data_IF_108100769751
#
_entry.id   IF_108100769751
#
_cell.length_a   1.000
_cell.length_b   1.000
_cell.length_c   1.000
_cell.angle_alpha   90.00
_cell.angle_beta   90.00
_cell.angle_gamma   90.00
#
_symmetry.space_group_name_H-M   'P 1'
#
loop_
_entity.id
_entity.type
_entity.pdbx_description
1 polymer ?
#
# COMPACT_ATOMS: atom_id res chain seq x y z
N UNK A 1 -17.55 -2.39 28.01
CA UNK A 1 -17.69 -1.10 27.02
C UNK A 1 -16.92 -0.20 27.51
N UNK A 2 -15.98 0.15 26.86
CA UNK A 2 -15.17 1.30 27.41
C UNK A 2 -15.99 2.51 26.71
N UNK A 3 -15.61 3.31 27.80
CA UNK A 3 -16.53 5.23 28.05
C UNK A 3 -15.87 5.87 26.26
N UNK A 4 -17.09 6.11 25.52
CA UNK A 4 -16.89 6.64 24.26
C UNK A 4 -15.85 8.21 24.49
N UNK A 5 -16.43 8.79 25.76
CA UNK A 5 -15.84 9.98 26.60
C UNK A 5 -14.20 9.66 26.89
N UNK A 6 -13.95 8.38 27.12
CA UNK A 6 -12.24 8.23 26.99
C UNK A 6 -11.70 7.86 26.02
N UNK A 7 -12.23 7.92 24.80
CA UNK A 7 -11.61 7.85 23.51
C UNK A 7 -11.89 9.44 22.60
N UNK A 8 -12.52 10.22 23.06
CA UNK A 8 -12.37 11.32 22.39
C UNK A 8 -11.76 12.18 23.68
N UNK A 9 -11.37 11.58 25.12
CA UNK A 9 -10.51 12.11 26.16
C UNK A 9 -8.56 12.06 25.34
N UNK A 10 -8.30 10.58 25.20
CA UNK A 10 -7.09 10.16 24.77
C UNK A 10 -7.16 10.88 23.02
N UNK A 11 -8.25 10.98 22.70
CA UNK A 11 -7.91 11.56 20.76
C UNK A 11 -7.17 13.26 21.31
N UNK A 12 -7.98 13.92 21.97
CA UNK A 12 -7.71 15.27 22.11
C UNK A 12 -6.45 15.34 23.06
N UNK A 13 -5.97 14.47 23.76
CA UNK A 13 -4.83 14.54 24.66
C UNK A 13 -3.44 14.62 23.66
N UNK A 14 -3.79 13.23 22.73
CA UNK A 14 -2.87 12.68 22.16
C UNK A 14 -2.40 12.89 20.71
N UNK A 15 -3.51 14.00 19.84
CA UNK A 15 -3.69 14.22 18.77
C UNK A 15 -3.89 15.36 18.66
N UNK A 16 -4.43 16.01 19.77
CA UNK A 16 -5.23 17.38 20.20
C UNK A 16 -6.15 17.54 18.53
N UNK A 17 -7.09 16.36 18.36
CA UNK A 17 -8.10 16.27 17.53
C UNK A 17 -9.07 16.30 18.64
N UNK A 18 -10.41 17.39 18.36
CA UNK A 18 -11.70 16.89 19.07
C UNK A 18 -12.78 15.97 18.63
N UNK A 19 -12.68 15.99 17.23
CA UNK A 19 -14.00 15.35 16.57
C UNK A 19 -13.31 13.75 15.53
N UNK A 20 -13.80 13.17 15.67
CA UNK A 20 -13.25 11.82 14.76
C UNK A 20 -13.95 11.95 13.41
N UNK A 21 -13.51 11.66 12.47
CA UNK A 21 -13.88 11.96 10.65
C UNK A 21 -14.46 10.90 10.45
N UNK A 22 -15.85 10.82 10.16
CA UNK A 22 -16.38 9.72 9.42
C UNK A 22 -15.91 9.01 8.52
N UNK A 23 -16.00 7.54 8.03
CA UNK A 23 -16.12 6.51 9.69
C UNK A 23 -15.21 5.87 9.87
N UNK A 24 -14.36 6.76 10.97
CA UNK A 24 -12.87 6.19 11.59
C UNK A 24 -13.88 6.17 13.12
N UNK A 25 -14.74 6.32 13.31
CA UNK A 25 -15.61 5.61 15.00
C UNK A 25 -16.26 4.70 14.25
N UNK A 26 -16.60 4.06 13.31
CA UNK A 26 -16.98 3.01 13.02
C UNK A 26 -16.00 2.10 13.38
N UNK A 27 -14.92 2.33 12.51
CA UNK A 27 -13.28 1.80 12.58
C UNK A 27 -12.97 1.16 14.25
N UNK A 28 -12.89 1.76 14.97
CA UNK A 28 -12.46 2.38 16.11
C UNK A 28 -13.62 1.37 17.10
N UNK A 29 -15.04 1.61 16.92
CA UNK A 29 -15.86 0.59 17.57
C UNK A 29 -15.57 -1.02 17.27
N UNK A 30 -15.51 -1.41 15.70
CA UNK A 30 -15.52 -2.57 15.29
C UNK A 30 -14.39 -3.36 16.29
N UNK A 31 -12.67 -2.35 16.25
CA UNK A 31 -11.67 -2.76 16.78
C UNK A 31 -11.75 -3.03 18.13
N UNK A 32 -12.64 -1.96 19.24
CA UNK A 32 -13.08 -2.59 20.51
C UNK A 32 -13.86 -3.25 20.88
N UNK A 33 -15.01 -4.11 20.36
CA UNK A 33 -15.55 -4.59 19.90
C UNK A 33 -15.04 -5.94 19.93
N UNK A 34 -14.08 -6.17 19.15
CA UNK A 34 -12.50 -7.45 18.95
C UNK A 34 -13.36 -8.19 17.58
N UNK A 35 -14.11 -7.19 17.05
CA UNK A 35 -14.68 -7.67 15.40
C UNK A 35 -13.43 -7.52 14.38
N UNK A 36 -13.62 -8.52 13.52
CA UNK A 36 -12.30 -8.36 12.35
C UNK A 36 -12.84 -7.51 11.29
N UNK A 37 -11.84 -6.38 10.74
CA UNK A 37 -12.55 -5.22 9.59
C UNK A 37 -11.51 -4.89 8.70
N UNK A 38 -12.36 -5.04 7.40
CA UNK A 38 -11.93 -4.61 5.84
C UNK A 38 -11.75 -3.20 6.65
N UNK A 39 -11.17 -2.23 5.97
CA UNK A 39 -11.05 -0.81 6.13
C UNK A 39 -10.23 -0.77 5.31
N UNK A 40 -11.43 0.05 3.92
CA UNK A 40 -10.73 1.08 2.80
C UNK A 40 -11.33 2.31 3.12
N UNK A 41 -10.16 3.17 3.55
CA UNK A 41 -10.17 4.70 3.54
C UNK A 41 -8.99 5.63 2.31
N UNK A 42 -9.43 6.23 2.12
CA UNK A 42 -8.65 6.90 1.01
C UNK A 42 -6.81 7.48 1.68
N UNK A 43 -5.91 8.08 0.89
CA UNK A 43 -4.92 8.31 1.90
C UNK A 43 -5.56 9.80 2.20
N UNK A 44 -4.59 10.00 3.30
CA UNK A 44 -5.02 10.72 4.10
C UNK A 44 -6.09 11.21 5.40
N UNK A 45 -7.04 10.37 5.41
CA UNK A 45 -8.13 9.97 5.85
C UNK A 45 -7.42 9.44 7.19
N UNK A 46 -6.29 9.23 7.99
CA UNK A 46 -5.98 9.29 9.37
C UNK A 46 -6.63 7.66 9.49
N UNK A 47 -5.96 6.60 8.84
CA UNK A 47 -6.03 5.02 9.02
C UNK A 47 -5.35 4.88 10.26
N UNK A 48 -4.25 5.17 10.11
CA UNK A 48 -3.07 5.05 11.48
C UNK A 48 -3.52 5.24 12.55
N UNK A 49 -4.17 6.48 12.95
CA UNK A 49 -4.76 7.16 14.08
C UNK A 49 -6.31 5.88 14.81
N UNK A 50 -6.86 5.06 13.53
CA UNK A 50 -7.84 4.56 13.91
C UNK A 50 -7.47 3.51 15.30
N UNK A 51 -6.00 2.65 14.66
CA UNK A 51 -5.95 1.32 15.23
C UNK A 51 -4.84 1.99 16.47
N UNK A 52 -4.11 2.74 16.29
CA UNK A 52 -2.80 3.72 17.62
C UNK A 52 -3.76 3.70 18.50
N UNK A 53 -5.27 4.69 18.40
CA UNK A 53 -5.96 5.18 19.32
C UNK A 53 -6.53 3.62 19.83
N UNK A 54 -6.67 3.17 19.50
CA UNK A 54 -7.61 1.90 19.89
C UNK A 54 -6.08 0.65 20.78
N UNK A 55 -5.17 0.77 20.27
CA UNK A 55 -4.08 0.06 20.81
C UNK A 55 -3.94 0.80 22.36
N UNK A 56 -3.87 2.12 22.17
CA UNK A 56 -3.63 3.17 23.14
C UNK A 56 -4.48 2.85 24.92
N UNK A 57 -5.58 2.53 24.60
CA UNK A 57 -6.55 2.52 25.49
C UNK A 57 -7.18 1.05 25.98
N UNK A 58 -6.21 -0.15 25.11
CA UNK A 58 -6.05 -0.95 25.45
C UNK A 58 -5.14 -2.02 26.18
N UNK A 59 -4.89 -2.82 26.99
CA UNK A 59 -3.59 -3.46 27.75
C UNK A 59 -3.15 -4.56 26.82
N UNK A 60 -2.32 -4.66 26.59
CA UNK A 60 -1.16 -6.03 25.79
C UNK A 60 -0.88 -4.95 24.44
N UNK A 61 -0.29 -5.43 23.37
CA UNK A 61 0.47 -5.11 22.57
C UNK A 61 -0.71 -5.57 20.91
N UNK A 62 -0.86 -4.45 20.43
CA UNK A 62 -1.72 -4.27 18.76
C UNK A 62 -0.44 -4.84 17.75
N UNK A 63 -0.14 -6.11 17.27
CA UNK A 63 0.48 -5.75 15.79
C UNK A 63 0.29 -5.35 14.84
N UNK A 64 1.13 -4.85 15.07
CA UNK A 64 0.97 -3.59 13.17
C UNK A 64 1.76 -4.28 12.00
N UNK A 65 1.73 -5.21 11.12
CA UNK A 65 2.41 -5.81 9.75
C UNK A 65 2.18 -4.39 8.50
N UNK A 66 4.01 -3.95 8.44
CA UNK A 66 3.36 -3.27 7.43
C UNK A 66 4.85 -3.36 6.46
N UNK A 67 4.32 -3.04 4.79
CA UNK A 67 5.49 -3.73 4.44
C UNK A 67 6.46 -2.92 4.03
N UNK A 68 6.75 -1.43 4.60
CA UNK A 68 8.22 -0.48 4.31
C UNK A 68 8.63 -0.21 6.05
N UNK A 69 9.99 -0.41 5.69
CA UNK A 69 10.44 0.03 6.84
C UNK A 69 10.66 1.19 7.61
N UNK A 70 10.89 1.96 6.43
CA UNK A 70 10.91 3.35 6.56
C UNK A 70 9.39 4.15 7.51
N UNK A 71 8.12 3.31 7.01
CA UNK A 71 7.19 3.68 7.01
C UNK A 71 6.89 3.82 8.86
N UNK A 72 7.00 2.21 8.74
CA UNK A 72 7.19 1.93 10.25
C UNK A 72 8.45 2.41 11.38
N UNK A 73 9.28 3.05 11.14
CA UNK A 73 9.98 3.99 11.62
C UNK A 73 9.51 5.22 11.99
N UNK A 74 9.12 6.03 10.95
CA UNK A 74 8.04 7.27 11.05
C UNK A 74 7.03 6.92 11.70
N UNK A 75 6.15 6.22 11.67
CA UNK A 75 5.22 5.74 12.41
C UNK A 75 5.52 5.95 14.16
N UNK A 76 6.72 5.00 14.29
CA UNK A 76 7.26 4.61 15.49
C UNK A 76 7.46 6.02 16.17
N UNK A 77 8.47 6.99 15.52
CA UNK A 77 8.59 8.33 15.99
C UNK A 77 7.74 9.23 16.28
N UNK A 78 6.63 9.18 15.68
CA UNK A 78 5.68 9.97 15.91
C UNK A 78 4.56 9.70 16.90
N UNK A 79 4.79 8.75 17.09
CA UNK A 79 4.12 7.71 18.59
C UNK A 79 5.23 8.30 19.97
N UNK A 80 6.71 8.13 19.97
CA UNK A 80 7.35 8.41 20.43
C UNK A 80 7.11 9.50 20.91
N UNK A 81 6.92 10.88 19.74
CA UNK A 81 6.65 12.35 20.27
C UNK A 81 5.61 12.66 21.05
N UNK A 82 4.59 11.46 21.07
CA UNK A 82 2.97 11.78 21.97
C UNK A 82 3.33 10.88 23.13
N UNK A 83 4.99 10.33 23.05
CA UNK A 83 4.85 9.29 24.66
C UNK A 83 4.38 8.10 24.99
N UNK A 84 3.42 7.83 23.25
CA UNK A 84 3.23 6.17 23.50
C UNK A 84 3.99 5.40 23.18
N UNK A 85 3.91 3.66 24.00
CA UNK A 85 5.14 2.97 23.94
C UNK A 85 4.60 2.14 22.61
N UNK A 86 5.43 2.31 21.67
CA UNK A 86 5.05 2.06 20.57
C UNK A 86 7.17 1.69 20.11
N UNK A 87 6.79 0.47 19.17
CA UNK A 87 7.88 0.03 18.86
C UNK A 87 8.41 -0.22 17.35
N UNK A 88 9.51 -0.60 16.67
CA UNK A 88 9.18 -1.29 15.34
C UNK A 88 10.33 -2.99 15.43
N UNK A 89 10.45 -3.79 14.74
CA UNK A 89 11.54 -4.94 14.48
C UNK A 89 11.32 -5.47 12.88
N UNK A 90 12.21 -4.66 12.51
CA UNK A 90 12.90 -5.00 11.48
C UNK A 90 14.65 -5.22 11.52
N UNK A 91 14.66 -6.01 10.55
CA UNK A 91 16.52 -6.41 9.84
C UNK A 91 17.46 -5.63 10.06
N UNK A 92 17.14 -4.45 9.54
CA UNK A 92 18.13 -3.28 9.93
C UNK A 92 18.54 -2.75 11.23
N UNK A 93 17.53 -2.95 12.31
CA UNK A 93 17.87 -2.12 13.33
C UNK A 93 19.08 -3.16 14.24
N UNK A 94 19.29 -2.54 14.87
CA UNK A 94 20.57 -2.11 15.64
C UNK A 94 20.80 -3.38 16.64
N UNK A 95 21.14 -4.75 17.30
CA UNK A 95 21.08 -6.07 17.85
C UNK A 95 20.44 -5.40 19.39
N UNK A 96 21.31 -4.29 20.04
CA UNK A 96 20.87 -3.96 21.38
C UNK A 96 19.77 -3.72 21.79
N UNK A 97 18.58 -2.40 20.52
CA UNK A 97 17.75 -2.18 20.66
C UNK A 97 17.03 -3.44 20.16
N UNK A 98 17.26 -4.42 19.24
CA UNK A 98 16.42 -5.43 19.33
C UNK A 98 15.88 -6.25 20.73
N UNK A 99 17.32 -6.63 20.91
CA UNK A 99 16.91 -7.38 22.05
C UNK A 99 16.32 -6.54 23.84
N UNK A 100 16.25 -5.47 23.33
CA UNK A 100 15.30 -4.44 24.34
C UNK A 100 13.78 -4.65 23.77
N UNK A 101 13.46 -4.17 22.56
CA UNK A 101 11.93 -4.28 21.65
C UNK A 101 11.68 -5.69 22.46
N UNK A 102 12.26 -6.71 22.49
CA UNK A 102 12.22 -7.85 22.23
C UNK A 102 11.59 -8.39 24.03
N UNK A 103 12.37 -7.91 25.06
CA UNK A 103 12.11 -7.87 26.47
C UNK A 103 10.77 -7.05 26.51
N UNK A 104 10.98 -5.85 26.18
CA UNK A 104 9.87 -4.86 26.32
C UNK A 104 7.86 -5.28 25.57
N UNK A 105 8.72 -6.58 24.79
CA UNK A 105 7.00 -7.18 24.64
C UNK A 105 6.92 -8.36 25.21
N UNK A 106 7.99 -9.27 25.50
CA UNK A 106 7.65 -9.96 26.97
C UNK A 106 6.73 -9.15 28.33
N UNK A 107 7.68 -8.33 28.66
CA UNK A 107 6.85 -7.58 30.15
C UNK A 107 5.61 -6.57 29.46
N UNK A 108 4.98 -6.99 28.41
CA UNK A 108 3.80 -6.28 27.74
C UNK A 108 4.06 -4.71 28.48
N UNK A 109 5.39 -4.19 28.18
CA UNK A 109 5.40 -2.74 28.48
C UNK A 109 5.27 -1.75 26.67
N UNK A 110 4.68 -2.60 25.33
CA UNK A 110 4.14 -2.06 24.59
C UNK A 110 3.07 -2.26 24.20
N UNK A 111 2.29 -0.95 23.32
CA UNK A 111 1.08 -1.27 23.00
C UNK A 111 0.87 -1.42 21.43
N UNK A 112 2.09 -1.11 20.58
CA UNK A 112 1.83 -0.94 18.96
C UNK A 112 3.66 -1.70 18.81
N UNK A 113 3.49 -2.60 17.94
CA UNK A 113 4.63 -3.50 17.91
C UNK A 113 4.62 -3.43 15.94
N UNK A 114 5.60 -2.55 15.40
CA UNK A 114 5.45 -2.43 14.06
C UNK A 114 6.51 -3.58 13.44
N UNK A 115 6.13 -4.48 12.10
CA UNK A 115 7.06 -5.29 12.05
C UNK A 115 6.98 -5.84 10.68
N UNK A 116 7.67 -6.53 9.88
CA UNK A 116 7.13 -6.40 8.62
C UNK A 116 6.87 -8.42 9.00
N UNK A 117 5.91 -9.34 7.99
CA UNK A 117 5.93 -10.37 8.27
C UNK A 117 6.91 -11.55 8.11
N UNK A 118 7.74 -11.10 7.34
CA UNK A 118 9.32 -12.43 7.67
C UNK A 118 9.77 -12.06 9.25
N UNK A 119 9.75 -10.45 9.88
CA UNK A 119 9.90 -10.90 11.38
C UNK A 119 9.26 -11.27 12.19
N UNK A 120 7.67 -11.19 11.92
CA UNK A 120 6.65 -11.87 12.59
C UNK A 120 7.05 -12.96 13.10
N UNK A 121 7.24 -13.96 11.89
CA UNK A 121 7.53 -15.37 11.93
C UNK A 121 8.91 -15.91 12.18
N UNK A 122 9.72 -14.88 12.45
CA UNK A 122 11.03 -15.26 12.85
C UNK A 122 11.01 -15.60 14.49
N UNK A 123 11.99 -17.00 14.47
CA UNK A 123 11.87 -17.57 15.79
C UNK A 123 12.26 -16.62 17.02
N UNK A 124 12.98 -15.85 17.11
CA UNK A 124 12.70 -14.92 18.33
C UNK A 124 11.16 -14.12 18.52
N UNK A 125 10.79 -13.76 17.53
CA UNK A 125 9.44 -13.19 17.88
C UNK A 125 7.99 -14.10 18.11
N UNK A 126 8.19 -15.01 17.18
CA UNK A 126 7.74 -15.96 17.32
C UNK A 126 7.39 -16.74 18.77
N UNK A 127 8.35 -17.57 19.29
CA UNK A 127 9.12 -17.99 20.71
C UNK A 127 8.39 -16.83 21.74
N UNK A 128 8.27 -15.68 21.81
CA UNK A 128 7.96 -14.59 22.79
C UNK A 128 6.11 -14.50 22.59
N UNK A 129 5.82 -14.00 20.81
CA UNK A 129 4.25 -14.47 21.16
C UNK A 129 3.60 -15.81 21.67
N UNK A 130 4.30 -16.69 21.73
CA UNK A 130 3.86 -18.16 22.34
C UNK A 130 4.06 -18.06 23.80
N UNK A 131 4.25 -17.14 23.95
CA UNK A 131 4.66 -17.06 25.82
C UNK A 131 2.69 -16.61 26.44
N UNK A 132 2.58 -17.72 27.39
CA UNK A 132 1.11 -17.09 28.38
C UNK A 132 0.87 -15.70 28.52
N UNK A 133 1.91 -15.20 29.47
CA UNK A 133 2.23 -13.85 29.62
C UNK A 133 2.43 -12.57 28.64
N UNK A 134 2.35 -13.08 27.35
CA UNK A 134 2.29 -11.95 26.09
C UNK A 134 0.80 -11.83 26.00
N UNK A 135 0.48 -10.51 25.97
CA UNK A 135 -1.05 -10.29 25.58
C UNK A 135 -1.10 -9.67 24.05
N UNK A 136 -1.91 -10.12 23.70
CA UNK A 136 -1.90 -9.78 21.74
C UNK A 136 -3.61 -8.64 21.69
N UNK A 137 -3.47 -7.95 21.18
CA UNK A 137 -4.57 -7.52 21.38
C UNK A 137 -5.38 -7.37 20.21
N UNK A 138 -4.54 -7.65 19.29
CA UNK A 138 -5.07 -7.17 17.59
C UNK A 138 -3.76 -7.70 16.80
N UNK A 139 -3.98 -7.99 15.63
CA UNK A 139 -3.69 -8.02 14.52
C UNK A 139 -3.97 -6.82 13.10
N UNK A 140 -3.70 -5.89 13.23
CA UNK A 140 -3.42 -4.94 12.06
C UNK A 140 -2.63 -4.72 10.87
N UNK A 141 -3.15 -5.33 9.22
CA UNK A 141 -2.34 -5.42 8.39
C UNK A 141 -2.74 -3.78 7.62
N UNK A 142 -1.64 -3.26 7.67
CA UNK A 142 -1.39 -2.00 7.00
C UNK A 142 -0.76 -2.09 5.84
N UNK A 143 -1.60 -1.13 4.03
CA UNK A 143 -1.19 -1.12 3.03
C UNK A 143 -1.55 -2.96 2.51
N UNK A 144 -2.76 -3.40 3.29
CA UNK A 144 -3.30 -4.82 3.19
C UNK A 144 -3.27 -4.83 1.27
N UNK A 145 -3.33 -4.18 0.66
CA UNK A 145 -3.86 -4.21 -0.72
C UNK A 145 -2.25 -5.12 -1.42
N UNK A 146 -1.46 -5.08 -0.67
CA UNK A 146 0.11 -5.63 -0.83
C UNK A 146 -0.23 -7.11 -1.14
N UNK A 147 -1.34 -7.68 -0.38
CA UNK A 147 -1.51 -9.35 -0.33
C UNK A 147 -1.89 -10.18 -1.50
N UNK A 148 -2.41 -9.21 -2.19
CA UNK A 148 -3.11 -9.34 -3.35
C UNK A 148 -2.77 -9.16 -4.85
N UNK A 149 -2.01 -8.08 -4.49
CA UNK A 149 -1.05 -7.53 -6.19
C UNK A 149 0.17 -7.78 -6.50
N UNK A 150 0.19 -8.89 -7.24
CA UNK A 150 1.46 -9.42 -7.71
C UNK A 150 2.48 -8.47 -9.04
N UNK A 151 3.70 -8.09 -8.03
CA UNK A 151 4.59 -7.32 -8.88
C UNK A 151 6.21 -7.11 -7.74
N UNK A 152 6.70 -6.37 -8.17
CA UNK A 152 8.08 -5.78 -7.80
C UNK A 152 7.58 -5.77 -5.92
N UNK A 153 6.70 -5.47 -5.60
CA UNK A 153 6.49 -5.19 -3.87
C UNK A 153 5.77 -6.89 -3.57
N UNK A 154 5.41 -7.52 -4.09
CA UNK A 154 4.80 -8.78 -3.38
C UNK A 154 5.35 -9.23 -2.46
N UNK A 155 5.02 -9.80 -1.31
CA UNK A 155 5.87 -10.38 -0.44
C UNK A 155 5.16 -11.98 0.21
N UNK A 156 5.63 -13.00 0.01
CA UNK A 156 4.99 -13.83 -0.05
C UNK A 156 4.23 -14.49 1.75
N UNK A 157 5.51 -13.74 2.26
CA UNK A 157 5.18 -13.64 3.73
C UNK A 157 3.86 -13.55 4.24
N UNK A 158 3.09 -12.80 3.45
CA UNK A 158 1.92 -11.84 3.87
C UNK A 158 0.66 -12.99 3.68
N UNK A 159 0.61 -13.99 3.04
CA UNK A 159 -0.12 -15.35 3.38
C UNK A 159 -0.19 -15.41 4.30
N UNK A 160 0.43 -15.98 4.92
CA UNK A 160 0.61 -16.81 5.99
C UNK A 160 0.05 -15.59 7.28
N UNK A 161 -0.11 -14.55 7.72
CA UNK A 161 -1.01 -13.88 8.42
C UNK A 161 -2.42 -14.33 8.81
N UNK A 162 -2.84 -14.50 7.91
CA UNK A 162 -4.18 -15.55 8.26
C UNK A 162 -3.97 -16.23 9.40
N UNK A 163 -3.40 -17.59 9.43
CA UNK A 163 -2.92 -18.54 10.26
C UNK A 163 -2.18 -18.19 11.38
N UNK A 164 -1.82 -17.10 11.59
CA UNK A 164 -1.21 -16.38 13.12
C UNK A 164 -2.13 -16.57 13.83
N UNK A 165 -3.61 -16.33 13.84
CA UNK A 165 -4.87 -16.73 15.34
C UNK A 165 -5.00 -17.49 15.07
N UNK A 166 -4.76 -18.82 13.78
CA UNK A 166 -5.10 -20.80 14.34
C UNK A 166 -4.26 -21.12 14.98
N UNK A 167 -2.76 -20.58 14.72
CA UNK A 167 -1.67 -20.98 15.24
C UNK A 167 -1.30 -20.61 16.39
N UNK A 168 -2.05 -18.99 17.19
CA UNK A 168 -1.78 -19.03 18.71
C UNK A 168 -2.84 -19.17 19.42
N UNK A 169 -4.21 -19.90 18.65
CA UNK A 169 -5.57 -20.41 19.61
C UNK A 169 -5.00 -21.28 20.64
N UNK A 170 -3.90 -21.98 21.04
CA UNK A 170 -4.08 -22.89 22.10
C UNK A 170 -3.42 -22.28 23.27
N UNK A 171 -2.41 -21.17 23.07
CA UNK A 171 -1.87 -20.24 23.80
C UNK A 171 -2.59 -18.72 24.24
N UNK A 172 -3.34 -18.34 23.40
CA UNK A 172 -3.56 -17.04 23.57
C UNK A 172 -5.60 -17.33 22.95
N UNK A 173 -5.79 -15.98 23.52
CA UNK A 173 -7.16 -15.30 23.55
C UNK A 173 -7.54 -15.42 21.96
N UNK A 174 -8.59 -15.09 21.09
CA UNK A 174 -9.09 -14.76 20.17
C UNK A 174 -9.15 -13.32 19.71
N UNK A 175 -8.35 -13.15 19.13
CA UNK A 175 -7.83 -11.20 18.76
C UNK A 175 -8.31 -11.38 17.52
N UNK A 176 -8.81 -9.77 17.50
CA UNK A 176 -9.20 -9.48 15.78
C UNK A 176 -8.21 -9.05 15.26
N UNK A 177 -8.10 -9.05 13.57
CA UNK A 177 -7.42 -8.91 12.79
C UNK A 177 -7.89 -8.19 11.62
N UNK A 178 -7.41 -7.27 11.39
CA UNK A 178 -8.15 -5.61 11.00
C UNK A 178 -6.76 -5.61 9.83
N UNK A 179 -7.56 -5.19 8.59
CA UNK A 179 -6.98 -4.70 6.84
C UNK A 179 -7.17 -3.41 6.76
N UNK A 180 -6.06 -3.13 6.39
CA UNK A 180 -6.18 -1.27 6.42
C UNK A 180 -5.67 -1.36 4.87
N UNK A 181 -6.04 -0.29 3.96
CA UNK A 181 -5.71 -0.20 2.86
C UNK A 181 -6.67 1.05 2.77
N UNK A 182 -5.75 1.74 0.99
CA UNK A 182 -6.15 3.09 0.54
C UNK A 182 -6.99 2.85 -1.06
N UNK A 183 -7.16 2.09 -1.39
CA UNK A 183 -8.16 1.76 -2.42
C UNK A 183 -7.73 -0.19 -2.45
N UNK A 184 -8.66 -0.55 -2.49
CA UNK A 184 -9.27 -1.43 -2.71
C UNK A 184 -10.66 -1.55 -3.46
N UNK A 185 -10.43 -2.37 -5.24
CA UNK A 185 -12.03 -3.38 -5.37
C UNK A 185 -12.83 -4.20 -4.76
N UNK A 186 -13.87 -4.70 -4.93
CA UNK A 186 -14.82 -5.29 -4.58
C UNK A 186 -13.86 -6.92 -4.41
N UNK A 187 -13.47 -7.23 -5.57
CA UNK A 187 -12.52 -8.70 -5.72
C UNK A 187 -11.36 -8.80 -4.63
N UNK A 188 -10.44 -7.57 -4.90
CA UNK A 188 -9.46 -7.58 -3.80
C UNK A 188 -9.97 -7.48 -2.59
N UNK A 189 -11.12 -6.86 -2.20
CA UNK A 189 -11.52 -6.91 -0.58
C UNK A 189 -11.83 -8.51 -0.43
N UNK A 190 -12.64 -9.12 -1.57
CA UNK A 190 -13.31 -10.53 -0.83
C UNK A 190 -11.57 -11.76 -0.98
N UNK A 191 -11.33 -11.47 -1.67
CA UNK A 191 -9.54 -11.73 -1.19
C UNK A 191 -8.80 -12.02 0.03
N UNK A 192 -8.56 -9.91 0.20
CA UNK A 192 -8.07 -10.33 1.37
C UNK A 192 -8.73 -10.39 2.81
N UNK A 193 -10.19 -10.71 2.86
CA UNK A 193 -10.74 -11.67 3.60
C UNK A 193 -10.60 -12.86 3.34
N UNK A 194 -10.26 -13.68 2.34
CA UNK A 194 -9.99 -15.04 2.35
C UNK A 194 -8.63 -15.60 2.90
N UNK A 195 -7.73 -14.70 2.38
CA UNK A 195 -6.19 -14.72 2.46
C UNK A 195 -5.87 -14.32 4.00
N UNK A 196 -6.62 -13.33 4.87
CA UNK A 196 -6.38 -13.11 6.05
C UNK A 196 -7.22 -13.96 6.74
N UNK A 197 -8.16 -14.87 6.58
CA UNK A 197 -9.33 -15.33 7.51
C UNK A 197 -9.85 -14.57 8.18
N UNK A 198 -11.02 -13.73 7.79
CA UNK A 198 -11.57 -12.51 8.06
C UNK A 198 -12.89 -13.45 9.06
N UNK A 199 -13.23 -13.06 9.91
CA UNK A 199 -14.31 -14.02 10.63
C UNK A 199 -15.36 -12.48 10.60
N UNK A 200 -16.77 -12.82 9.64
CA UNK A 200 -17.81 -11.77 10.18
C UNK A 200 -17.28 -10.38 10.04
N UNK A 201 -16.28 -9.86 9.13
CA UNK A 201 -15.34 -8.76 9.13
C UNK A 201 -16.73 -7.67 8.76
N UNK A 202 -16.21 -6.33 9.64
CA UNK A 202 -17.07 -5.20 9.68
C UNK A 202 -16.25 -4.49 8.04
N UNK A 203 -17.06 -4.14 7.07
CA UNK A 203 -16.85 -3.67 5.55
C UNK A 203 -17.29 -2.09 5.96
N UNK A 204 -15.70 -1.44 6.35
CA UNK A 204 -16.02 -0.12 6.77
C UNK A 204 -14.73 0.83 5.41
N UNK A 205 -15.76 1.70 4.42
CA UNK A 205 -15.54 2.19 3.52
C UNK A 205 -15.81 3.33 3.00
N UNK A 206 -14.96 4.26 3.18
CA UNK A 206 -15.14 5.65 2.35
C UNK A 206 -14.66 5.95 0.96
N UNK A 207 -15.44 6.40 0.34
CA UNK A 207 -15.52 7.28 -1.72
C UNK A 207 -14.01 7.68 -1.36
N UNK A 208 -13.48 7.39 -2.33
CA UNK A 208 -12.70 7.39 -2.95
C UNK A 208 -12.13 8.99 -3.58
N UNK A 209 -13.37 9.79 -4.09
CA UNK A 209 -13.52 10.78 -4.84
C UNK A 209 -12.83 11.76 -3.97
N UNK A 210 -12.30 12.58 -4.82
CA UNK A 210 -11.58 13.99 -3.93
C UNK A 210 -11.75 15.27 -5.30
N UNK A 211 -12.72 15.76 -5.01
CA UNK A 211 -12.99 17.38 -4.97
C UNK A 211 -11.87 18.10 -5.45
N UNK A 212 -11.20 18.10 -4.47
CA UNK A 212 -9.92 19.10 -4.95
C UNK A 212 -8.49 18.57 -6.04
N UNK A 213 -8.57 17.14 -6.22
CA UNK A 213 -8.41 16.38 -7.65
C UNK A 213 -8.68 16.64 -8.80
N UNK A 214 -7.61 17.28 -9.71
CA UNK A 214 -8.33 17.57 -10.86
C UNK A 214 -7.10 16.39 -11.55
N UNK A 215 -8.02 15.39 -12.51
CA UNK A 215 -7.95 14.15 -13.28
C UNK A 215 -8.19 14.78 -14.44
N UNK A 216 -6.57 14.84 -15.36
CA UNK A 216 -5.94 15.22 -16.75
C UNK A 216 -5.24 13.98 -17.09
N UNK A 217 -5.42 13.31 -18.57
CA UNK A 217 -4.98 12.44 -19.05
C UNK A 217 -4.70 13.00 -20.99
N UNK A 218 -3.35 13.03 -20.91
CA UNK A 218 -2.79 13.73 -22.55
C UNK A 218 -1.95 12.78 -23.64
N UNK A 219 -2.55 12.65 -24.64
CA UNK A 219 -1.75 11.91 -25.98
C UNK A 219 -0.49 12.60 -25.45
N UNK A 220 0.43 11.70 -26.09
CA UNK A 220 1.74 12.10 -26.15
C UNK A 220 1.75 11.33 -27.83
N UNK A 221 2.60 12.30 -28.49
CA UNK A 221 2.38 11.46 -29.86
C UNK A 221 3.78 11.05 -30.43
N UNK A 222 4.91 11.31 -29.01
CA UNK A 222 5.90 10.39 -29.31
C UNK A 222 6.98 10.69 -28.44
N UNK A 223 8.15 10.10 -28.06
CA UNK A 223 9.02 10.32 -27.18
C UNK A 223 9.19 11.96 -26.80
N UNK A 224 9.85 12.76 -27.31
CA UNK A 224 9.62 14.06 -27.69
C UNK A 224 8.90 15.44 -27.19
N UNK A 225 7.75 14.81 -27.97
CA UNK A 225 6.46 15.13 -27.44
C UNK A 225 5.77 14.81 -25.94
N UNK A 226 6.09 13.87 -25.21
CA UNK A 226 6.03 13.59 -24.30
C UNK A 226 6.95 14.41 -22.98
N UNK A 227 8.41 14.52 -23.59
CA UNK A 227 9.30 15.54 -23.05
C UNK A 227 8.90 16.86 -23.39
N UNK A 228 8.13 17.47 -24.15
CA UNK A 228 8.02 18.42 -24.30
C UNK A 228 6.51 19.23 -23.67
N UNK A 229 5.42 18.09 -23.37
CA UNK A 229 4.18 18.17 -22.28
C UNK A 229 4.89 18.37 -21.15
N UNK A 230 5.96 17.49 -20.67
CA UNK A 230 6.49 17.65 -19.27
C UNK A 230 6.82 18.85 -18.96
N UNK A 231 7.67 19.16 -20.04
CA UNK A 231 7.89 20.64 -19.89
C UNK A 231 7.24 21.60 -19.87
N UNK A 232 6.14 22.12 -20.66
CA UNK A 232 4.86 22.90 -20.47
C UNK A 232 4.51 22.79 -19.27
N UNK A 233 3.99 21.76 -18.66
CA UNK A 233 3.22 21.20 -17.40
C UNK A 233 3.65 21.86 -16.02
N UNK A 234 5.16 21.52 -16.12
CA UNK A 234 6.02 21.82 -14.88
C UNK A 234 6.17 23.48 -14.71
N UNK A 235 6.10 24.11 -16.08
CA UNK A 235 5.81 25.49 -15.80
C UNK A 235 4.86 26.29 -15.82
N UNK A 236 3.75 25.39 -16.49
CA UNK A 236 2.01 26.12 -15.89
C UNK A 236 1.99 25.53 -14.30
N UNK A 237 2.76 24.76 -14.11
CA UNK A 237 2.27 23.77 -12.44
C UNK A 237 3.09 24.75 -11.06
N UNK A 238 3.33 26.10 -10.81
CA UNK A 238 3.96 25.90 -9.54
C UNK A 238 3.61 24.97 -8.53
N UNK A 239 4.43 25.83 -7.45
CA UNK A 239 4.44 24.28 -6.36
C UNK A 239 5.36 23.18 -5.88
N UNK A 240 5.10 22.29 -5.10
CA UNK A 240 5.68 21.19 -4.55
C UNK A 240 4.43 20.03 -5.97
N UNK A 241 5.44 19.07 -6.61
CA UNK A 241 4.95 18.08 -7.13
C UNK A 241 5.77 16.56 -7.00
N UNK A 242 5.15 15.68 -8.23
CA UNK A 242 5.69 14.67 -8.17
C UNK A 242 5.48 14.31 -9.95
N UNK A 243 6.74 13.82 -10.00
CA UNK A 243 6.74 12.86 -11.30
C UNK A 243 7.00 11.26 -11.46
N UNK A 244 5.95 10.46 -11.81
CA UNK A 244 6.23 9.23 -11.62
C UNK A 244 6.74 8.67 -12.44
N UNK A 245 7.69 7.81 -13.02
CA UNK A 245 8.06 7.42 -13.89
C UNK A 245 7.92 5.68 -13.57
N UNK A 246 8.53 4.19 -14.25
CA UNK A 246 7.79 3.15 -14.03
C UNK A 246 8.92 2.29 -13.91
N UNK A 247 10.04 2.75 -13.95
CA UNK A 247 11.52 2.32 -14.02
C UNK A 247 12.54 2.53 -13.64
N UNK A 248 13.58 2.25 -12.46
CA UNK A 248 14.95 3.36 -11.78
C UNK A 248 15.34 3.91 -13.25
N UNK A 249 15.90 2.76 -14.65
CA UNK A 249 16.10 3.86 -15.53
C UNK A 249 15.84 5.19 -15.97
N UNK A 250 14.38 4.84 -16.41
CA UNK A 250 13.55 5.52 -16.89
C UNK A 250 13.22 7.11 -15.58
N UNK A 251 13.62 6.89 -14.41
CA UNK A 251 13.89 7.77 -13.49
C UNK A 251 15.05 8.69 -13.65
N UNK A 252 16.19 8.15 -13.39
CA UNK A 252 17.82 8.26 -13.74
C UNK A 252 18.04 9.09 -14.89
N UNK A 253 17.38 8.74 -16.44
CA UNK A 253 17.72 9.21 -17.38
C UNK A 253 16.70 10.36 -17.44
N UNK A 254 15.21 10.61 -16.88
CA UNK A 254 14.50 11.68 -16.75
C UNK A 254 15.18 12.95 -16.28
N UNK A 255 15.50 12.58 -14.81
CA UNK A 255 16.39 13.40 -13.80
C UNK A 255 17.50 14.15 -14.33
N UNK A 256 18.02 13.19 -15.27
CA UNK A 256 19.44 13.45 -15.70
C UNK A 256 19.23 14.86 -16.77
N UNK A 257 18.03 14.65 -17.49
CA UNK A 257 17.89 15.41 -18.67
C UNK A 257 16.34 16.54 -18.38
N UNK A 258 16.10 16.92 -17.20
CA UNK A 258 15.38 17.91 -16.48
C UNK A 258 16.89 18.56 -15.99
N UNK A 259 17.39 18.07 -15.78
CA UNK A 259 18.56 18.60 -14.97
C UNK A 259 19.53 20.07 -16.20
N UNK A 260 19.57 19.06 -17.33
CA UNK A 260 20.33 20.11 -18.23
C UNK A 260 19.15 20.87 -18.73
N UNK A 261 17.94 20.87 -18.52
CA UNK A 261 17.31 22.33 -18.55
C UNK A 261 16.79 23.07 -17.67
N UNK A 262 18.16 23.06 -16.49
CA UNK A 262 18.24 24.10 -15.72
C UNK A 262 16.62 23.58 -14.47
N UNK A 263 16.41 22.47 -14.65
CA UNK A 263 15.51 22.51 -13.37
C UNK A 263 15.74 21.46 -12.54
N UNK A 264 16.15 21.65 -11.28
CA UNK A 264 16.64 21.14 -10.26
C UNK A 264 15.60 20.12 -9.61
N UNK A 265 15.68 18.94 -9.39
CA UNK A 265 15.66 17.67 -9.53
C UNK A 265 16.21 16.47 -9.09
N UNK A 266 15.79 15.20 -8.14
CA UNK A 266 16.19 14.32 -8.15
C UNK A 266 15.82 12.76 -8.63
N UNK A 267 16.18 11.98 -8.85
CA UNK A 267 15.37 10.34 -9.03
C UNK A 267 15.36 9.88 -7.60
N UNK A 268 14.11 9.23 -7.10
CA UNK A 268 14.01 8.30 -6.15
C UNK A 268 13.59 7.20 -6.46
N UNK A 269 13.88 6.01 -6.05
CA UNK A 269 13.77 4.72 -6.21
C UNK A 269 13.95 3.11 -5.34
N UNK A 270 13.69 2.21 -5.28
CA UNK A 270 14.08 1.33 -4.30
C UNK A 270 15.30 0.88 -4.35
N UNK A 271 16.21 0.85 -5.58
CA UNK A 271 17.81 0.93 -5.90
C UNK A 271 18.55 2.05 -5.19
N UNK A 272 18.37 3.26 -4.55
CA UNK A 272 19.42 3.53 -3.82
C UNK A 272 18.93 3.28 -2.23
N UNK A 273 20.45 3.56 -1.34
CA UNK A 273 20.88 3.60 -0.19
C UNK A 273 19.98 3.94 0.44
N UNK A 274 19.54 3.29 1.74
CA UNK A 274 18.59 4.18 2.71
C UNK A 274 19.02 5.47 2.92
N UNK A 275 20.52 5.88 3.08
CA UNK A 275 20.73 7.17 3.32
C UNK A 275 20.59 7.99 2.66
N UNK A 276 20.52 7.70 1.25
CA UNK A 276 20.21 8.69 0.20
C UNK A 276 18.96 8.81 0.07
N UNK A 277 18.27 7.61 0.12
CA UNK A 277 16.21 8.01 0.21
C UNK A 277 15.96 8.97 1.27
N UNK A 278 16.22 8.88 2.73
CA UNK A 278 16.07 9.96 3.46
C UNK A 278 16.83 11.21 3.39
N UNK A 279 17.62 11.61 2.77
CA UNK A 279 18.00 12.50 2.28
C UNK A 279 17.54 13.20 1.02
N UNK A 280 16.66 12.77 0.31
CA UNK A 280 15.62 13.08 -0.88
C UNK A 280 14.47 13.71 -0.38
N UNK A 281 14.26 12.62 0.35
CA UNK A 281 12.55 12.80 1.37
C UNK A 281 12.68 13.90 1.94
N UNK A 282 13.55 14.49 2.70
CA UNK A 282 13.86 15.67 3.71
C UNK A 282 13.91 16.82 3.10
N UNK A 283 15.01 16.74 1.47
CA UNK A 283 15.05 17.96 0.73
C UNK A 283 13.94 18.46 0.34
N UNK A 284 13.20 17.43 -0.09
CA UNK A 284 11.74 17.88 -0.85
C UNK A 284 11.03 18.09 0.08
N UNK A 285 10.90 17.44 1.42
CA UNK A 285 10.08 17.79 2.64
C UNK A 285 10.09 19.17 2.78
N UNK A 286 11.28 19.80 2.96
CA UNK A 286 12.02 21.22 3.45
C UNK A 286 11.50 22.28 2.11
N UNK A 287 11.30 21.98 0.88
CA UNK A 287 11.43 22.59 -0.53
C UNK A 287 12.44 22.75 -1.21
N UNK A 288 13.64 22.17 -0.96
CA UNK A 288 15.09 22.46 -1.53
C UNK A 288 15.33 21.94 -2.84
N UNK A 289 14.16 20.90 -2.88
CA UNK A 289 13.72 20.19 -4.06
C UNK A 289 12.58 20.42 -4.47
N UNK A 290 11.63 21.29 -5.52
CA UNK A 290 10.62 21.64 -5.43
C UNK A 290 9.39 20.39 -6.33
N UNK A 291 10.36 19.37 -6.74
CA UNK A 291 9.75 18.12 -7.29
C UNK A 291 10.99 17.04 -7.29
N UNK A 292 9.86 15.73 -7.36
CA UNK A 292 11.27 14.44 -7.37
C UNK A 292 10.38 13.77 -8.46
N UNK A 293 11.37 13.05 -9.61
CA UNK A 293 11.48 12.21 -10.50
C UNK A 293 11.40 10.55 -9.92
N UNK A 294 10.46 10.10 -9.66
CA UNK A 294 10.11 8.67 -8.95
C UNK A 294 9.29 7.48 -9.18
N UNK A 295 9.88 6.53 -8.78
CA UNK A 295 9.09 5.55 -8.73
C UNK A 295 8.02 4.69 -8.21
N UNK A 296 7.24 3.87 -8.10
CA UNK A 296 6.33 3.39 -7.09
C UNK A 296 6.85 3.09 -5.53
N UNK A 297 8.16 2.76 -5.70
CA UNK A 297 9.16 3.16 -4.36
C UNK A 297 8.84 4.49 -3.62
N UNK A 298 8.94 5.66 -4.46
CA UNK A 298 8.61 6.82 -3.45
C UNK A 298 7.05 6.79 -2.69
N UNK A 299 6.79 6.79 -1.96
CA UNK A 299 5.12 7.71 -1.53
C UNK A 299 4.89 6.89 -0.06
N UNK A 300 4.46 5.57 0.21
CA UNK A 300 4.00 4.80 1.15
C UNK A 300 5.48 5.58 2.33
N UNK A 301 4.04 6.17 3.35
CA UNK A 301 4.82 6.67 4.66
C UNK A 301 4.93 8.44 4.47
N UNK A 302 5.02 8.77 3.50
CA UNK A 302 5.44 10.03 2.97
C UNK A 302 4.31 10.87 3.03
N UNK A 303 4.34 12.22 3.65
CA UNK A 303 3.40 13.02 4.45
C UNK A 303 3.62 14.64 4.17
N UNK A 304 3.58 14.73 2.81
CA UNK A 304 3.47 16.21 2.42
C UNK A 304 2.03 17.28 1.90
N UNK A 305 1.82 18.05 2.55
CA UNK A 305 0.29 18.00 2.90
C UNK A 305 0.39 18.89 1.64
N UNK A 306 1.24 19.76 1.00
CA UNK A 306 0.65 21.11 -0.02
C UNK A 306 1.20 20.40 -1.16
N UNK A 307 1.50 19.06 -1.64
CA UNK A 307 1.99 18.63 -3.25
C UNK A 307 0.56 19.54 -4.08
N UNK A 308 0.69 20.41 -4.98
CA UNK A 308 -0.02 20.73 -5.92
C UNK A 308 -0.05 20.17 -7.06
N UNK A 309 0.64 19.47 -7.80
CA UNK A 309 0.57 18.69 -8.87
C UNK A 309 0.85 16.62 -8.56
N UNK A 310 0.50 16.17 -9.61
CA UNK A 310 0.87 14.69 -9.71
C UNK A 310 1.32 14.79 -11.30
N UNK A 311 2.42 14.10 -11.59
CA UNK A 311 2.41 13.48 -13.39
C UNK A 311 2.86 12.45 -13.54
N UNK A 312 2.45 11.33 -14.13
CA UNK A 312 2.65 9.96 -14.43
C UNK A 312 3.55 10.69 -16.07
N UNK A 313 4.57 10.44 -16.17
CA UNK A 313 5.27 10.07 -17.20
C UNK A 313 4.75 8.85 -17.95
N UNK A 314 4.60 8.13 -17.92
CA UNK A 314 3.70 6.92 -18.13
C UNK A 314 2.96 6.39 -17.46
N UNK A 315 1.75 5.63 -17.90
CA UNK A 315 0.48 5.31 -16.93
C UNK A 315 0.91 4.24 -16.33
N UNK A 316 0.54 4.44 -14.95
CA UNK A 316 0.73 3.13 -13.62
C UNK A 316 0.31 1.93 -14.11
N UNK A 317 0.08 0.75 -14.01
CA UNK A 317 0.04 -1.07 -14.50
C UNK A 317 -1.32 -1.32 -13.90
N UNK A 318 -2.12 -0.50 -12.75
CA UNK A 318 -3.56 -0.36 -12.39
C UNK A 318 -4.00 0.76 -12.05
N UNK A 319 -5.52 0.61 -12.25
CA UNK A 319 -6.02 2.00 -11.45
C UNK A 319 -5.88 2.26 -9.73
N UNK A 320 -5.28 1.18 -9.25
CA UNK A 320 -5.17 1.05 -7.53
C UNK A 320 -3.81 2.00 -7.77
N UNK A 321 -2.98 1.82 -8.61
CA UNK A 321 -1.79 2.16 -8.16
C UNK A 321 -1.77 3.86 -8.71
N UNK A 322 -2.62 4.31 -9.41
CA UNK A 322 -2.74 5.85 -10.39
C UNK A 322 -3.71 6.45 -8.96
N UNK A 323 -4.57 5.88 -7.76
CA UNK A 323 -5.04 6.54 -7.52
C UNK A 323 -4.30 6.70 -6.02
N UNK A 324 -3.37 6.02 -5.61
CA UNK A 324 -2.38 5.69 -4.60
C UNK A 324 -1.58 7.02 -4.78
N UNK A 325 -0.88 6.82 -6.43
CA UNK A 325 0.07 7.86 -6.59
C UNK A 325 -0.56 9.07 -6.87
N UNK A 326 -2.10 9.10 -7.33
CA UNK A 326 -2.46 10.71 -7.14
C UNK A 326 -2.97 11.35 -5.38
N UNK A 327 -3.42 10.32 -5.01
CA UNK A 327 -3.55 10.32 -4.01
C UNK A 327 -2.87 11.26 -2.67
N UNK A 328 -1.60 11.34 -3.29
CA UNK A 328 -0.48 12.17 -2.44
C UNK A 328 -0.51 13.74 -2.52
N UNK A 329 -1.30 14.09 -4.00
CA UNK A 329 -1.53 15.41 -4.17
C UNK A 329 -2.58 15.98 -3.25
N UNK A 330 -2.72 17.39 -2.67
CA UNK A 330 -3.81 18.07 -1.70
C UNK A 330 -4.43 17.42 -0.71
N UNK A 331 -3.30 17.30 0.59
CA UNK A 331 -3.69 16.49 1.59
C UNK A 331 -3.86 17.23 2.28
N UNK A 332 -3.81 19.05 2.29
CA UNK A 332 -4.32 20.21 2.95
C UNK A 332 -5.72 20.46 2.69
N UNK A 333 -6.55 19.56 1.59
CA UNK A 333 -7.76 20.31 0.86
C UNK A 333 -7.54 21.10 -0.05
N UNK A 334 -6.13 21.51 -0.22
CA UNK A 334 -6.09 22.82 -1.66
C UNK A 334 -6.41 21.88 -2.72
N UNK A 335 -5.88 22.42 -3.85
CA UNK A 335 -6.07 22.21 -5.56
C UNK A 335 -4.76 21.63 -5.34
N UNK A 336 -4.92 20.20 -6.18
CA UNK A 336 -4.19 19.78 -6.84
C UNK A 336 -4.19 19.16 -8.27
N UNK A 337 -3.49 19.18 -9.37
CA UNK A 337 -3.69 18.77 -10.75
C UNK A 337 -2.84 17.61 -10.85
N UNK A 338 -3.43 16.29 -11.65
CA UNK A 338 -2.93 15.22 -11.95
C UNK A 338 -3.19 15.05 -13.40
N UNK A 339 -1.80 14.88 -13.70
CA UNK A 339 -1.77 14.79 -15.34
C UNK A 339 -0.94 13.13 -15.34
N UNK A 340 -1.58 12.37 -16.28
CA UNK A 340 -0.97 10.79 -17.05
C UNK A 340 -0.77 11.30 -18.50
N UNK A 341 0.46 11.06 -18.79
CA UNK A 341 1.00 10.89 -20.05
C UNK A 341 0.53 9.72 -20.69
N UNK A 342 0.32 9.76 -21.49
CA UNK A 342 -0.07 8.22 -22.63
C UNK A 342 0.44 8.27 -24.01
N UNK A 343 0.86 6.96 -24.48
CA UNK A 343 1.48 7.27 -25.74
C UNK A 343 0.27 7.14 -26.61
N UNK A 344 -0.01 7.62 -27.76
CA UNK A 344 -0.65 7.52 -28.78
C UNK A 344 -1.27 6.22 -29.07
N UNK A 345 -2.46 6.20 -29.32
CA UNK A 345 -3.41 4.57 -29.61
C UNK A 345 -2.74 3.65 -30.83
N UNK A 346 -2.25 3.96 -31.66
CA UNK A 346 -1.15 2.84 -31.86
C UNK A 346 -0.01 2.27 -31.75
N UNK A 347 0.58 2.98 -30.78
CA UNK A 347 1.90 2.61 -30.09
C UNK A 347 3.04 2.46 -31.40
N UNK A 348 2.91 3.07 -32.39
CA UNK A 348 3.62 3.42 -33.60
C UNK A 348 4.87 4.42 -33.22
N UNK A 349 4.30 5.56 -32.90
CA UNK A 349 5.01 6.71 -32.78
C UNK A 349 5.65 6.45 -31.75
N UNK A 350 5.20 6.05 -30.29
CA UNK A 350 5.60 6.09 -29.07
C UNK A 350 5.27 4.75 -28.40
N UNK A 351 5.88 3.45 -28.65
CA UNK A 351 5.69 2.38 -28.20
C UNK A 351 6.05 1.98 -26.56
N UNK A 352 6.31 3.21 -26.12
CA UNK A 352 6.97 2.87 -24.53
C UNK A 352 6.20 2.31 -23.91
N UNK A 353 4.18 2.54 -23.60
CA UNK A 353 3.56 2.20 -23.14
C UNK A 353 3.12 0.85 -23.21
N UNK A 354 3.24 0.28 -24.43
CA UNK A 354 3.23 -0.98 -24.94
C UNK A 354 4.08 -1.91 -24.56
N UNK A 355 5.42 -1.29 -24.47
CA UNK A 355 6.53 -2.24 -24.29
C UNK A 355 6.13 -2.44 -22.52
N UNK A 356 6.02 -1.57 -22.17
CA UNK A 356 5.81 -1.36 -20.39
C UNK A 356 4.51 -2.43 -20.22
N UNK A 357 3.64 -2.92 -20.48
CA UNK A 357 2.11 -3.53 -20.64
C UNK A 357 2.82 -4.95 -20.98
N UNK A 358 3.38 -5.00 -22.16
CA UNK A 358 3.83 -6.31 -22.23
C UNK A 358 4.73 -7.16 -21.59
N UNK A 359 5.89 -5.75 -21.08
CA UNK A 359 6.73 -6.62 -19.91
C UNK A 359 6.39 -7.04 -18.93
N UNK A 360 4.69 -5.90 -18.09
CA UNK A 360 4.53 -6.52 -17.25
C UNK A 360 3.60 -7.55 -17.42
N UNK A 361 2.86 -8.24 -18.55
CA UNK A 361 2.62 -9.73 -18.38
C UNK A 361 3.24 -10.33 -18.76
N UNK A 362 4.53 -10.67 -19.54
CA UNK A 362 5.46 -11.35 -19.34
C UNK A 362 6.06 -11.77 -18.17
N UNK A 363 6.02 -10.94 -17.06
CA UNK A 363 6.50 -10.90 -15.52
C UNK A 363 5.41 -11.90 -14.91
N UNK A 364 4.39 -12.02 -15.40
CA UNK A 364 2.81 -12.44 -14.87
C UNK A 364 3.27 -14.43 -15.37
N UNK A 365 3.31 -14.18 -16.77
CA UNK A 365 3.51 -15.73 -17.50
C UNK A 365 5.27 -16.30 -16.61
N UNK A 366 5.82 -15.73 -16.69
CA UNK A 366 7.14 -15.70 -15.90
C UNK A 366 6.79 -16.92 -14.50
N UNK A 367 5.94 -15.95 -14.04
CA UNK A 367 5.77 -16.28 -12.59
C UNK A 367 4.72 -17.64 -12.14
N UNK A 368 4.08 -17.72 -13.53
CA UNK A 368 3.23 -18.84 -13.55
C UNK A 368 3.83 -19.98 -14.26
N UNK A 369 4.81 -20.10 -14.87
CA UNK A 369 6.10 -21.41 -15.36
C UNK A 369 6.36 -21.61 -14.10
N UNK A 370 7.00 -20.36 -13.44
CA UNK A 370 8.00 -20.86 -12.21
C UNK A 370 7.08 -21.63 -10.93
N UNK A 371 5.65 -21.04 -11.20
CA UNK A 371 4.52 -21.92 -10.21
C UNK A 371 4.80 -23.44 -10.73
N UNK A 372 4.05 -23.89 -12.10
CA UNK A 372 3.84 -24.75 -12.56
C UNK A 372 5.45 -26.01 -12.30
N UNK A 373 6.43 -25.14 -12.46
CA UNK A 373 7.77 -25.99 -12.55
C UNK A 373 7.76 -26.12 -10.89
N UNK A 374 7.53 -25.23 -10.03
CA UNK A 374 7.93 -25.68 -8.53
C UNK A 374 6.60 -26.82 -8.03
N UNK A 375 5.02 -26.64 -8.61
CA UNK A 375 4.84 -27.96 -8.20
C UNK A 375 4.94 -28.80 -8.61
N UNK A 376 5.46 -29.28 -9.81
CA UNK A 376 6.08 -31.03 -10.01
C UNK A 376 7.36 -30.95 -8.41
N UNK A 377 8.21 -30.00 -8.42
CA UNK A 377 9.39 -30.09 -8.20
C UNK A 377 9.01 -30.24 -6.02
N UNK A 378 8.05 -29.84 -5.89
CA UNK A 378 8.01 -29.67 -4.35
C UNK A 378 7.80 -31.57 -3.85
N UNK A 379 8.43 -31.57 -2.44
CA UNK A 379 7.81 -32.70 -1.70
C UNK A 379 6.36 -32.46 -1.51
N UNK A 380 5.49 -33.67 -0.73
CA UNK A 380 4.42 -33.54 -0.34
C UNK A 380 4.32 -33.02 0.91
N UNK A 381 4.98 -32.78 1.63
CA UNK A 381 5.09 -31.80 3.26
C UNK A 381 6.10 -31.06 2.82
N UNK A 382 6.37 -29.88 3.34
CA UNK A 382 7.31 -29.26 3.45
C UNK A 382 7.84 -28.23 4.15
N UNK A 383 8.49 -27.73 4.90
CA UNK A 383 9.35 -26.13 5.03
C UNK A 383 9.34 -24.90 4.38
N UNK A 384 8.74 -24.13 4.80
CA UNK A 384 8.87 -22.69 4.45
C UNK A 384 10.44 -22.16 4.29
N UNK A 385 11.07 -22.72 5.60
CA UNK A 385 12.50 -22.15 5.23
C UNK A 385 13.37 -23.08 4.34
N UNK A 386 12.92 -24.31 3.95
CA UNK A 386 13.30 -24.79 2.79
C UNK A 386 13.73 -24.46 1.86
N UNK A 387 12.75 -23.46 1.11
CA UNK A 387 12.62 -22.45 0.23
C UNK A 387 13.38 -21.66 -0.48
N UNK A 388 14.29 -21.29 -0.70
CA UNK A 388 15.22 -20.78 -1.63
C UNK A 388 14.76 -19.00 -1.47
N UNK A 389 14.72 -17.90 -0.74
CA UNK A 389 13.95 -16.83 -0.74
C UNK A 389 13.41 -16.29 -2.32
N UNK A 390 13.25 -15.34 -2.44
CA UNK A 390 12.59 -14.82 -3.91
C UNK A 390 11.37 -15.46 -4.34
N UNK A 391 11.50 -15.67 -5.96
CA UNK A 391 10.76 -16.21 -6.60
C UNK A 391 9.77 -17.48 -6.53
N UNK A 392 10.95 -18.27 -5.67
CA UNK A 392 10.33 -19.34 -5.37
C UNK A 392 9.05 -19.32 -4.32
N UNK A 393 9.43 -18.40 -3.50
CA UNK A 393 8.63 -18.15 -1.95
C UNK A 393 7.30 -17.43 -2.89
N UNK A 394 7.40 -16.33 -3.70
CA UNK A 394 6.68 -16.43 -4.73
C UNK A 394 5.23 -16.94 -5.61
N UNK A 395 6.55 -18.03 -6.05
CA UNK A 395 5.21 -19.06 -6.41
C UNK A 395 4.61 -19.76 -6.12
N UNK A 396 5.18 -20.15 -4.25
CA UNK A 396 4.72 -20.89 -3.38
C UNK A 396 3.03 -20.21 -3.36
N UNK A 397 2.99 -18.93 -2.78
CA UNK A 397 1.66 -18.12 -2.78
C UNK A 397 0.72 -17.97 -4.14
N UNK A 398 1.13 -18.26 -5.10
CA UNK A 398 0.34 -18.42 -6.29
C UNK A 398 -0.27 -19.78 -5.88
N UNK A 399 0.60 -20.51 -5.92
CA UNK A 399 0.41 -22.42 -5.60
C UNK A 399 -1.14 -22.32 -4.29
N UNK A 400 -0.90 -21.70 -3.30
CA UNK A 400 -2.12 -21.66 -2.03
C UNK A 400 -3.45 -20.64 -3.08
N UNK A 401 -2.99 -19.86 -4.16
CA UNK A 401 -4.76 -19.50 -4.36
C UNK A 401 -5.02 -19.97 -5.17
N UNK A 402 -4.30 -20.86 -6.34
CA UNK A 402 -5.06 -21.91 -7.15
C UNK A 402 -5.27 -23.32 -6.36
N UNK A 403 -5.64 -22.88 -4.81
CA UNK A 403 -5.49 -24.40 -4.22
C UNK A 403 -4.95 -25.98 -4.20
N UNK A 404 -3.70 -25.48 -4.91
CA UNK A 404 -2.70 -27.09 -5.19
C UNK A 404 -2.04 -26.91 -3.19
N UNK A 405 -2.49 -26.30 -2.75
CA UNK A 405 -0.91 -26.38 -1.32
C UNK A 405 -2.05 -25.46 -0.26
N UNK A 406 -2.11 -26.42 0.74
CA UNK A 406 -2.48 -25.74 1.80
C UNK A 406 -1.28 -25.56 3.31
N UNK A 407 -1.81 -24.86 3.63
CA UNK A 407 -0.80 -24.13 5.06
C UNK A 407 -1.27 -24.61 6.30
N UNK A 408 -0.78 -26.23 6.91
CA UNK A 408 -1.21 -26.58 8.35
C UNK A 408 -0.78 -25.69 9.47
N UNK A 409 0.63 -25.12 9.14
CA UNK A 409 0.91 -23.63 10.36
C UNK A 409 1.34 -23.17 9.34
N UNK A 410 1.93 -22.07 9.89
CA UNK A 410 2.20 -20.80 9.07
C UNK A 410 3.72 -20.90 8.54
N UNK A 411 4.63 -22.32 9.12
CA UNK A 411 5.69 -22.41 8.76
C UNK A 411 5.78 -24.16 7.70
N UNK A 412 4.77 -24.61 7.92
CA UNK A 412 4.93 -26.26 6.79
C UNK A 412 3.59 -25.84 5.67
N UNK A 413 3.99 -26.27 4.32
CA UNK A 413 3.18 -26.33 3.81
C UNK A 413 2.60 -28.06 3.27
N UNK A 414 1.14 -28.31 2.66
CA UNK A 414 1.41 -29.23 2.16
C UNK A 414 0.78 -29.09 0.81
N UNK A 415 1.13 -30.09 -0.34
CA UNK A 415 0.74 -30.34 -1.38
C UNK A 415 -0.82 -31.20 -1.38
N UNK A 416 -1.71 -30.32 -1.98
CA UNK A 416 -3.10 -31.06 -1.83
C UNK A 416 -3.25 -32.03 -3.61
N UNK A 417 -2.86 -31.22 -4.44
CA UNK A 417 -2.67 -31.87 -5.58
C UNK A 417 -1.82 -31.34 -6.65
N UNK A 418 -1.19 -31.75 -7.96
CA UNK A 418 -0.28 -31.26 -8.74
C UNK A 418 -1.04 -30.93 -9.77
N UNK A 419 -2.65 -31.06 -10.11
CA UNK A 419 -3.14 -30.61 -11.32
C UNK A 419 -3.01 -29.14 -11.43
N UNK A 420 -2.37 -28.78 -12.50
CA UNK A 420 -2.33 -27.15 -12.85
C UNK A 420 -3.27 -27.10 -13.25
N UNK A 421 -3.59 -25.62 -13.09
CA UNK A 421 -4.89 -24.65 -13.38
C UNK A 421 -4.32 -23.44 -13.94
N UNK A 422 -4.32 -23.10 -15.04
CA UNK A 422 -3.49 -21.23 -15.01
C UNK A 422 -4.67 -20.53 -14.39
N UNK A 423 -4.19 -19.65 -13.40
CA UNK A 423 -5.14 -18.62 -12.87
C UNK A 423 -5.35 -17.20 -13.82
N UNK A 424 -7.44 -17.69 -14.27
CA UNK A 424 -7.40 -16.25 -15.00
C UNK A 424 -7.70 -15.30 -14.22
N UNK A 425 -6.57 -14.47 -14.43
CA UNK A 425 -7.32 -13.33 -13.33
C UNK A 425 -7.88 -12.30 -14.24
N UNK A 426 -8.82 -11.14 -13.92
CA UNK A 426 -8.98 -9.78 -14.67
C UNK A 426 -7.54 -8.87 -15.35
N UNK A 427 -7.56 -8.31 -16.45
CA UNK A 427 -6.66 -7.82 -16.67
C UNK A 427 -6.24 -6.44 -16.29
N UNK A 428 -5.22 -6.28 -15.11
CA UNK A 428 -5.25 -5.02 -14.76
C UNK A 428 -4.95 -4.06 -15.18
N UNK A 429 -5.02 -3.62 -16.40
CA UNK A 429 -4.90 -2.66 -17.22
C UNK A 429 -6.30 -2.02 -17.61
N UNK A 430 -7.62 -2.97 -17.53
CA UNK A 430 -8.76 -2.96 -17.69
C UNK A 430 -9.67 -1.65 -17.60
N UNK A 431 -8.97 -1.20 -15.55
CA UNK A 431 -9.83 -0.17 -15.15
C UNK A 431 -8.79 1.03 -15.50
N UNK A 432 -7.48 0.98 -16.25
CA UNK A 432 -6.65 2.22 -16.48
C UNK A 432 -7.27 2.37 -18.47
N UNK A 433 -7.59 1.47 -19.46
CA UNK A 433 -8.42 2.19 -19.75
C UNK A 433 -9.34 2.46 -20.01
N UNK A 434 -10.29 2.20 -18.86
CA UNK A 434 -11.84 2.84 -18.39
C UNK A 434 -11.44 4.38 -18.18
N UNK A 435 -9.91 4.56 -17.16
CA UNK A 435 -9.81 5.65 -17.62
C UNK A 435 -9.01 6.57 -18.30
N UNK A 436 -8.44 5.81 -18.97
CA UNK A 436 -7.72 6.54 -20.76
C UNK A 436 -8.84 6.92 -21.67
N UNK A 437 -9.64 6.09 -21.81
CA UNK A 437 -10.48 5.96 -23.10
C UNK A 437 -12.01 6.84 -22.37
N UNK A 438 -12.07 7.52 -21.00
CA UNK A 438 -13.59 8.17 -20.47
C UNK A 438 -13.70 9.09 -21.44
N UNK A 439 -14.48 9.46 -22.15
CA UNK A 439 -15.69 10.21 -22.86
C UNK A 439 -16.53 11.30 -22.00
N UNK A 440 -16.83 11.20 -21.04
CA UNK A 440 -17.05 11.37 -19.68
C UNK A 440 -16.34 11.81 -18.35
N UNK A 441 -16.61 12.71 -17.40
CA UNK A 441 -16.15 12.94 -15.94
C UNK A 441 -15.14 11.90 -15.51
N UNK A 442 -13.65 11.43 -15.31
CA UNK A 442 -12.99 10.90 -14.94
C UNK A 442 -13.02 10.25 -13.73
N UNK A 443 -13.76 10.76 -12.70
CA UNK A 443 -14.11 9.68 -11.38
C UNK A 443 -15.24 9.15 -11.73
N UNK A 444 -16.03 9.46 -12.75
CA UNK A 444 -17.29 8.70 -13.14
C UNK A 444 -16.56 7.07 -13.84
N UNK A 445 -15.52 7.46 -14.69
CA UNK A 445 -15.26 6.28 -15.18
C UNK A 445 -14.32 5.34 -14.07
N UNK A 446 -13.77 5.90 -12.78
CA UNK A 446 -13.06 5.52 -11.94
C UNK A 446 -14.07 4.97 -10.83
N UNK A 447 -14.81 5.32 -10.06
CA UNK A 447 -15.70 4.67 -9.21
C UNK A 447 -16.36 3.60 -9.52
N UNK A 448 -17.09 3.14 -10.19
CA UNK A 448 -17.41 1.60 -10.67
C UNK A 448 -16.04 0.65 -10.45
N UNK A 449 -15.42 1.22 -11.15
CA UNK A 449 -14.16 -0.24 -10.56
C UNK A 449 -13.63 -0.24 -9.24
N UNK A 450 -13.83 0.58 -8.38
CA UNK A 450 -14.06 0.40 -7.03
C UNK A 450 -15.25 0.19 -6.40
N UNK A 451 -16.45 0.12 -6.81
CA UNK A 451 -17.65 -0.66 -6.71
C UNK A 451 -18.41 0.29 -6.00
N UNK A 452 -18.17 1.53 -6.55
CA UNK A 452 -19.07 2.79 -6.12
C UNK A 452 -19.99 3.43 -7.36
N UNK A 453 -21.21 3.90 -7.20
CA UNK A 453 -21.57 4.17 -8.42
C UNK A 453 -21.34 5.04 -9.57
N UNK A 454 -21.25 5.49 -10.59
CA UNK A 454 -20.64 6.19 -11.16
C UNK A 454 -21.63 7.96 -11.15
N UNK A 455 -22.85 7.27 -10.74
CA UNK A 455 -24.16 8.51 -10.47
C UNK A 455 -24.01 9.09 -8.72
N UNK A 456 -23.49 10.09 -8.24
CA UNK A 456 -23.34 10.41 -6.85
C UNK A 456 -23.19 11.91 -6.78
N UNK A 457 -23.22 12.32 -5.71
CA UNK A 457 -23.37 13.55 -5.26
C UNK A 457 -21.68 14.11 -5.40
N UNK A 458 -21.14 15.29 -6.22
CA UNK A 458 -19.98 15.72 -6.42
C UNK A 458 -19.67 15.23 -8.23
N UNK A 459 -20.38 14.45 -9.18
CA UNK A 459 -20.19 13.88 -10.17
C UNK A 459 -21.66 15.14 -11.00
N UNK A 460 -20.81 15.09 -11.89
CA UNK A 460 -19.55 15.18 -12.75
C UNK A 460 -18.86 16.22 -11.80
N UNK A 461 -17.03 15.96 -11.54
CA UNK A 461 -16.57 16.65 -10.61
C UNK A 461 -16.28 17.92 -11.44
N UNK A 462 -16.55 18.41 -12.36
CA UNK A 462 -16.17 19.90 -13.26
C UNK A 462 -15.01 20.60 -13.15
N UNK A 463 -14.06 19.67 -12.84
CA UNK A 463 -12.18 19.88 -12.31
C UNK A 463 -11.59 19.40 -13.85
N UNK A 464 -11.92 17.98 -13.69
CA UNK A 464 -11.00 17.10 -14.84
C UNK A 464 -11.36 17.68 -16.24
N UNK A 465 -10.38 17.62 -16.75
CA UNK A 465 -10.01 17.64 -18.30
C UNK A 465 -11.68 17.35 -19.50
N UNK A 466 -12.18 15.97 -19.26
CA UNK A 466 -12.92 15.75 -19.54
C UNK A 466 -14.64 17.13 -19.10
N UNK A 467 -15.04 17.17 -17.82
CA UNK A 467 -15.43 18.36 -17.75
C UNK A 467 -15.51 19.97 -18.11
N UNK A 468 -14.34 19.99 -18.18
CA UNK A 468 -13.91 21.49 -19.06
C UNK A 468 -13.56 21.54 -20.09
N UNK A 469 -13.72 20.70 -21.17
CA UNK A 469 -14.59 20.44 -22.41
C UNK A 469 -15.84 20.18 -22.98
N UNK A 470 -16.47 20.08 -21.71
CA UNK A 470 -17.92 19.83 -21.66
C UNK A 470 -18.84 21.34 -21.48
N UNK A 471 -17.75 22.30 -20.96
CA UNK A 471 -18.59 23.47 -20.73
C UNK A 471 -18.02 24.25 -21.99
#
# INVERSE_FOLDING_TARGET
MQDWQQIQQALKQHWGYETLRPPQDQVIRALLDKRDALVVLPTGFGKSLCFQLVALLQTGVTLVVSPLIALMEDQVQDLWKRKLPAACLHSELDPALRKRVLKALEENRLRLLYLGPETLFSPPVWQRLQQPQVQINGLIVDEAHTLVHWGGSFRPDYRRLGLLRPALAPVKPSFPIAAFTATADPQTCSRLSQILELRDPEHIRADPLRANLSLNVAIAWSPADRRRRLLRFLGENPGSGLVYVRTRRDGEELAEWLGRQNLKTATYHGGLEAGSRRRLERAWLQGELRFLVCTNAFGMGINKPDVRWVLHFHPPPTLMDYLQEVGRGGRDGGPCRALMLVSEPTGMLDPSDRRRQAYFYSQQERLQARARHLLQTLPQQGSYADLPPGEARVALGLLQEMGCLHWPDPFHFQVLHRRWQPLRREDPWQGMEALIHARGCRWQAILPYFGYPGEQPGLPCGTCDRCRLSR
#
